data_IF_959634647974
#
_entry.id   IF_959634647974
#
_cell.length_a   1.000
_cell.length_b   1.000
_cell.length_c   1.000
_cell.angle_alpha   90.00
_cell.angle_beta   90.00
_cell.angle_gamma   90.00
#
_symmetry.space_group_name_H-M   'P 1'
#
loop_
_entity.id
_entity.type
_entity.pdbx_description
1 polymer ?
#
# COMPACT_ATOMS: atom_id res chain seq x y z
N UNK A 1 -9.17 -22.85 -33.31
CA UNK A 1 -9.87 -23.10 -32.68
C UNK A 1 -9.56 -23.66 -31.29
N UNK A 2 -9.25 -24.80 -30.65
CA UNK A 2 -8.80 -25.31 -29.87
C UNK A 2 -7.55 -24.86 -28.88
N UNK A 3 -6.77 -24.08 -29.57
CA UNK A 3 -5.66 -23.82 -29.16
C UNK A 3 -5.81 -22.30 -28.59
N UNK A 4 -6.61 -21.47 -28.96
CA UNK A 4 -7.51 -19.89 -28.55
C UNK A 4 -8.11 -20.47 -27.31
N UNK A 5 -8.98 -21.62 -27.21
CA UNK A 5 -9.53 -22.27 -25.95
C UNK A 5 -8.94 -22.30 -24.46
N UNK A 6 -7.23 -22.83 -24.98
CA UNK A 6 -6.61 -23.62 -23.95
C UNK A 6 -5.91 -22.40 -23.84
N UNK A 7 -5.47 -21.21 -24.60
CA UNK A 7 -4.90 -20.19 -24.19
C UNK A 7 -6.10 -19.36 -23.07
N UNK A 8 -6.91 -19.59 -23.31
CA UNK A 8 -7.88 -18.74 -22.23
C UNK A 8 -8.39 -19.07 -21.77
N UNK A 9 -8.43 -20.63 -21.13
CA UNK A 9 -8.48 -21.44 -20.11
C UNK A 9 -7.04 -21.26 -19.37
N UNK A 10 -5.72 -20.93 -19.99
CA UNK A 10 -4.45 -20.74 -18.64
C UNK A 10 -4.53 -19.46 -18.64
N UNK A 11 -4.92 -18.02 -19.26
CA UNK A 11 -4.95 -17.16 -18.38
C UNK A 11 -5.77 -16.92 -17.19
N UNK A 12 -7.45 -17.44 -17.38
CA UNK A 12 -7.69 -17.56 -16.20
C UNK A 12 -7.19 -17.99 -15.40
N UNK A 13 -6.98 -19.26 -15.25
CA UNK A 13 -6.00 -20.13 -14.36
C UNK A 13 -4.93 -19.41 -13.86
N UNK A 14 -4.11 -18.68 -14.30
CA UNK A 14 -2.86 -17.87 -13.89
C UNK A 14 -3.54 -16.33 -13.26
N UNK A 15 -4.66 -15.73 -13.90
CA UNK A 15 -5.17 -14.55 -13.22
C UNK A 15 -5.89 -15.18 -11.79
N UNK A 16 -6.59 -16.32 -11.40
CA UNK A 16 -6.95 -17.06 -10.34
C UNK A 16 -6.65 -17.37 -9.43
N UNK A 17 -4.90 -17.68 -9.81
CA UNK A 17 -3.76 -17.31 -8.53
C UNK A 17 -3.41 -16.35 -7.88
N UNK A 18 -3.38 -15.96 -9.12
CA UNK A 18 -2.66 -14.18 -8.90
C UNK A 18 -4.05 -13.60 -7.86
N UNK A 19 -5.14 -13.57 -8.05
CA UNK A 19 -5.93 -13.36 -7.60
C UNK A 19 -6.18 -13.53 -6.44
N UNK A 20 -5.86 -14.99 -5.89
CA UNK A 20 -5.82 -15.75 -4.53
C UNK A 20 -5.15 -15.79 -4.00
N UNK A 21 -3.32 -15.09 -4.30
CA UNK A 21 -2.54 -14.91 -3.57
C UNK A 21 -2.18 -13.22 -2.91
N UNK A 22 -2.96 -12.42 -4.31
CA UNK A 22 -3.49 -11.29 -3.75
C UNK A 22 -4.65 -11.08 -2.61
N UNK A 23 -5.16 -11.84 -2.51
CA UNK A 23 -5.90 -11.62 -1.63
C UNK A 23 -5.83 -12.10 -0.11
N UNK A 24 -5.42 -13.46 -0.24
CA UNK A 24 -4.60 -13.95 0.89
C UNK A 24 -3.28 -12.82 1.57
N UNK A 25 -2.50 -11.76 0.88
CA UNK A 25 -1.86 -11.22 1.32
C UNK A 25 -2.56 -9.98 1.66
N UNK A 26 -3.60 -9.62 1.20
CA UNK A 26 -4.18 -8.45 1.45
C UNK A 26 -4.81 -8.64 2.98
N UNK A 27 -5.52 -10.15 3.16
CA UNK A 27 -5.92 -10.39 4.74
C UNK A 27 -4.73 -10.10 5.57
N UNK A 28 -3.28 -10.95 5.02
CA UNK A 28 -2.27 -10.80 6.13
C UNK A 28 -2.05 -9.87 6.53
N UNK A 29 -2.10 -8.77 5.52
CA UNK A 29 -1.89 -7.23 6.05
C UNK A 29 -2.79 -6.22 6.86
N UNK A 30 -3.65 -6.70 6.62
CA UNK A 30 -4.78 -6.16 7.72
C UNK A 30 -4.77 -7.39 9.15
N UNK A 31 -4.30 -8.13 9.40
CA UNK A 31 -3.91 -8.65 10.69
C UNK A 31 -2.82 -8.38 11.04
N UNK A 32 -1.47 -8.15 10.51
CA UNK A 32 -0.76 -7.76 10.38
C UNK A 32 -0.58 -6.26 11.10
N UNK A 33 -1.47 -5.24 10.38
CA UNK A 33 -1.95 -4.14 10.92
C UNK A 33 -2.21 -3.75 12.23
N UNK A 34 -2.37 -4.56 12.94
CA UNK A 34 -3.19 -4.69 14.50
C UNK A 34 -1.95 -4.52 15.49
N UNK A 35 -0.37 -5.00 14.61
CA UNK A 35 1.08 -5.12 15.29
C UNK A 35 1.13 -3.80 14.68
N UNK A 36 0.42 -2.54 14.77
CA UNK A 36 1.23 -1.29 14.29
C UNK A 36 1.42 -0.56 15.79
N UNK A 37 2.83 -0.23 15.38
CA UNK A 37 2.97 1.08 16.49
C UNK A 37 3.19 2.43 16.45
N UNK A 38 2.77 3.13 17.10
CA UNK A 38 2.57 4.73 17.16
C UNK A 38 3.48 5.17 16.60
N UNK A 39 4.32 6.03 15.79
CA UNK A 39 5.47 6.56 15.54
C UNK A 39 5.21 7.72 15.42
N UNK A 40 6.14 9.12 16.01
CA UNK A 40 5.55 10.29 15.53
C UNK A 40 3.93 10.65 14.73
N UNK A 41 3.22 10.32 15.25
CA UNK A 41 1.67 10.92 15.62
C UNK A 41 1.23 9.81 14.35
N UNK A 42 1.80 8.96 13.51
CA UNK A 42 1.42 8.40 12.67
C UNK A 42 1.40 6.54 13.06
N UNK A 43 0.74 5.66 12.53
CA UNK A 43 0.64 4.50 12.78
C UNK A 43 1.50 3.98 11.56
N UNK A 44 2.67 3.09 11.99
CA UNK A 44 3.45 2.48 11.35
C UNK A 44 3.21 1.11 11.52
N UNK A 45 2.59 0.74 10.09
CA UNK A 45 2.22 -0.88 10.10
C UNK A 45 3.46 -1.66 9.14
N UNK A 46 4.66 -2.40 9.91
CA UNK A 46 5.70 -2.41 9.12
C UNK A 46 5.72 -3.83 8.04
N UNK A 47 4.34 -4.61 9.05
CA UNK A 47 4.34 -5.67 8.35
C UNK A 47 3.41 -5.53 6.89
N UNK A 48 2.33 -4.65 7.10
CA UNK A 48 2.04 -3.81 5.33
C UNK A 48 2.52 -3.64 4.73
N UNK A 49 3.92 -2.69 4.94
CA UNK A 49 5.12 -2.65 3.41
C UNK A 49 5.59 -3.91 3.29
N UNK A 50 6.23 -4.83 4.12
CA UNK A 50 6.26 -6.18 4.33
C UNK A 50 5.32 -7.08 2.80
N UNK A 51 4.57 -6.81 2.91
CA UNK A 51 3.52 -7.46 2.17
C UNK A 51 2.93 -7.06 1.16
N UNK A 52 3.66 -5.60 0.97
CA UNK A 52 3.05 -4.74 -0.21
C UNK A 52 4.34 -5.59 -1.21
N UNK A 53 5.70 -5.48 -0.40
CA UNK A 53 7.12 -5.56 -1.22
C UNK A 53 6.86 -7.37 -1.73
N UNK A 54 5.95 -8.28 -0.66
CA UNK A 54 5.98 -9.80 -1.09
C UNK A 54 5.24 -9.70 -2.46
N UNK A 55 4.37 -8.87 -2.42
CA UNK A 55 3.00 -8.88 -3.41
C UNK A 55 3.66 -8.55 -4.94
N UNK A 56 4.76 -7.27 -4.81
CA UNK A 56 5.18 -6.45 -5.76
C UNK A 56 6.21 -7.50 -7.04
N UNK A 57 6.67 -8.42 -5.75
CA UNK A 57 8.03 -9.26 -5.98
C UNK A 57 7.34 -10.71 -6.96
N UNK A 58 6.23 -10.57 -6.23
CA UNK A 58 5.58 -12.24 -6.17
C UNK A 58 4.17 -12.16 -8.03
N UNK A 59 3.56 -11.29 -7.50
CA UNK A 59 2.89 -10.81 -8.35
C UNK A 59 2.98 -10.13 -9.53
N UNK A 60 3.47 -9.02 -9.14
CA UNK A 60 3.90 -7.49 -10.07
C UNK A 60 2.95 -6.58 -9.03
N UNK A 61 3.27 -5.59 -9.96
CA UNK A 61 3.42 -3.75 -9.44
C UNK A 61 1.73 -3.35 -9.63
N UNK A 62 1.06 -4.19 -10.45
CA UNK A 62 -0.37 -3.90 -10.59
C UNK A 62 -1.37 -4.41 -9.76
N UNK A 63 -1.06 -5.68 -9.18
CA UNK A 63 -1.53 -6.45 -8.18
C UNK A 63 -1.24 -6.12 -6.68
N UNK A 64 0.36 -5.61 -6.50
CA UNK A 64 0.67 -4.92 -5.45
C UNK A 64 -0.06 -3.50 -5.35
N UNK A 65 -0.29 -2.94 -6.22
CA UNK A 65 -1.65 -1.70 -5.53
C UNK A 65 -2.89 -2.16 -5.40
N UNK A 66 -3.20 -2.77 -6.58
CA UNK A 66 -4.97 -3.67 -5.93
C UNK A 66 -4.87 -3.82 -4.43
N UNK A 67 -3.41 -4.89 -4.04
CA UNK A 67 -3.77 -5.21 -2.70
C UNK A 67 -3.65 -4.45 -1.65
N UNK A 68 -2.51 -3.15 -2.13
CA UNK A 68 -2.32 -1.92 -1.07
C UNK A 68 -3.98 -1.20 -0.88
N UNK A 69 -4.22 -1.19 -1.99
CA UNK A 69 -5.82 -0.35 -2.21
C UNK A 69 -7.25 -1.06 -1.27
N UNK A 70 -6.66 -2.58 -1.50
CA UNK A 70 -7.79 -3.22 -0.35
C UNK A 70 -7.92 -3.31 0.86
N UNK A 71 -6.42 -3.76 1.54
CA UNK A 71 -6.07 -3.27 2.72
C UNK A 71 -6.00 -1.68 3.32
N UNK A 72 -5.41 -1.25 2.76
CA UNK A 72 -5.83 0.21 3.21
C UNK A 72 -7.21 0.54 3.50
N UNK A 73 -8.46 0.02 2.57
CA UNK A 73 -9.61 0.08 2.12
C UNK A 73 -10.27 -0.57 3.86
N UNK A 74 -9.75 -1.64 4.05
CA UNK A 74 -10.38 -2.55 4.85
C UNK A 74 -9.75 -2.07 6.48
N UNK A 75 -8.45 -1.70 6.70
CA UNK A 75 -7.78 -0.79 7.56
C UNK A 75 -8.72 0.38 8.09
N UNK A 76 -9.06 1.09 6.98
CA UNK A 76 -9.88 2.24 7.31
C UNK A 76 -11.08 1.65 7.67
N UNK A 77 -12.07 1.17 7.38
CA UNK A 77 -13.14 0.58 7.50
C UNK A 77 -13.51 0.43 9.06
N UNK A 78 -11.93 -0.66 9.39
CA UNK A 78 -11.92 -1.38 10.59
C UNK A 78 -11.21 0.08 11.85
N UNK A 79 -11.41 0.92 11.00
CA UNK A 79 -10.34 1.86 12.30
C UNK A 79 -8.72 2.13 12.73
N UNK A 80 -8.42 1.14 12.00
CA UNK A 80 -7.13 0.43 11.92
C UNK A 80 -5.82 1.25 11.56
N UNK A 81 -6.50 2.57 10.57
CA UNK A 81 -5.65 2.91 9.80
C UNK A 81 -6.13 4.40 9.46
N UNK A 82 -5.47 5.33 8.87
CA UNK A 82 -6.10 6.88 8.73
C UNK A 82 -6.06 7.11 6.75
N UNK A 83 -7.03 8.02 6.80
CA UNK A 83 -7.23 8.27 5.23
C UNK A 83 -6.12 8.53 4.61
N UNK A 84 -5.43 9.10 5.46
CA UNK A 84 -4.23 9.55 4.83
C UNK A 84 -2.82 8.58 4.42
N UNK A 85 -3.32 7.29 5.09
CA UNK A 85 -2.38 6.18 4.66
C UNK A 85 -2.49 5.70 3.08
N UNK A 86 -3.76 6.12 2.68
CA UNK A 86 -4.02 5.33 1.69
C UNK A 86 -3.42 5.90 -0.02
N UNK A 87 -2.75 7.40 -0.26
CA UNK A 87 -2.04 7.52 -0.97
C UNK A 87 -0.56 6.78 -0.90
N UNK A 88 -0.44 7.26 0.26
CA UNK A 88 1.46 6.63 0.64
C UNK A 88 1.42 5.05 0.72
N UNK A 89 0.95 4.22 0.82
CA UNK A 89 0.51 2.51 0.83
C UNK A 89 0.46 2.31 -0.81
N UNK A 90 -0.29 3.19 -1.92
CA UNK A 90 -0.87 2.90 -3.03
C UNK A 90 0.48 3.32 -3.92
N UNK A 91 1.23 4.43 -3.48
CA UNK A 91 2.46 5.44 -3.99
C UNK A 91 3.45 3.75 -3.68
N UNK A 92 3.90 3.34 -2.49
CA UNK A 92 4.92 2.45 -2.09
C UNK A 92 4.78 1.14 -3.20
N UNK A 93 3.52 0.44 -2.92
CA UNK A 93 3.70 -0.66 -3.50
C UNK A 93 3.66 -0.62 -5.57
N UNK A 94 3.51 0.60 -5.51
CA UNK A 94 3.28 0.84 -6.92
C UNK A 94 5.20 0.78 -7.69
N UNK A 95 5.72 1.80 -6.76
CA UNK A 95 7.41 1.78 -7.02
C UNK A 95 7.74 1.18 -6.67
N UNK A 96 8.03 0.52 -5.45
CA UNK A 96 8.73 -0.71 -4.95
C UNK A 96 8.45 -2.14 -6.38
N UNK A 97 6.89 -2.08 -6.63
CA UNK A 97 6.80 -2.79 -7.86
C UNK A 97 7.42 -2.73 -9.29
N UNK A 98 7.79 -1.51 -9.78
CA UNK A 98 7.74 -1.26 -10.53
C UNK A 98 9.47 -1.06 -10.65
N UNK A 99 10.43 -0.66 -9.63
CA UNK A 99 11.56 -0.59 -9.03
C UNK A 99 12.25 -2.05 -9.21
N UNK A 100 11.62 -3.43 -8.84
CA UNK A 100 11.80 -4.12 -8.55
C UNK A 100 12.01 -4.79 -10.11
N UNK A 101 10.92 -4.68 -11.13
CA UNK A 101 10.90 -4.72 -12.58
C UNK A 101 12.03 -4.49 -13.16
N UNK A 102 12.49 -3.17 -12.71
CA UNK A 102 13.56 -2.64 -14.14
C UNK A 102 14.84 -3.51 -12.97
N UNK A 103 15.04 -3.83 -11.55
CA UNK A 103 15.97 -3.79 -10.97
C UNK A 103 16.54 -5.16 -10.64
N UNK A 104 15.68 -6.09 -11.32
CA UNK A 104 15.46 -7.53 -10.61
C UNK A 104 16.03 -8.00 -9.26
N UNK A 105 16.36 -6.88 -8.20
CA UNK A 105 16.76 -7.37 -7.29
C UNK A 105 15.95 -6.81 -6.06
N UNK A 106 15.78 -7.64 -4.74
CA UNK A 106 15.33 -6.85 -3.45
C UNK A 106 15.14 -5.77 -3.21
N UNK A 107 16.05 -5.39 -2.74
CA UNK A 107 17.29 -4.10 -2.53
C UNK A 107 16.19 -2.57 -3.23
N UNK A 108 15.96 -3.19 -4.42
CA UNK A 108 15.16 -2.02 -5.34
C UNK A 108 13.93 -1.88 -4.89
N UNK A 109 13.11 -2.89 -4.31
CA UNK A 109 11.68 -3.18 -4.30
C UNK A 109 11.28 -1.92 -2.85
N UNK A 110 12.54 -2.48 -1.90
CA UNK A 110 12.55 -1.85 -0.57
C UNK A 110 12.77 -0.22 -0.65
N UNK A 111 13.69 -0.03 -1.61
CA UNK A 111 13.80 1.61 -1.97
C UNK A 111 12.92 2.09 -2.86
N UNK A 112 11.97 1.35 -3.26
CA UNK A 112 10.88 2.09 -3.90
C UNK A 112 9.79 2.08 -3.41
N UNK A 113 9.16 1.50 -2.16
CA UNK A 113 8.17 1.16 -0.96
C UNK A 113 8.55 2.22 -0.30
N UNK A 114 10.21 2.48 0.55
CA UNK A 114 10.17 3.60 1.43
C UNK A 114 10.01 5.00 0.77
N UNK A 115 11.00 5.09 -0.37
CA UNK A 115 10.73 6.40 -1.52
C UNK A 115 9.05 6.94 -1.64
N UNK A 116 8.54 5.68 -2.40
CA UNK A 116 6.71 6.54 -2.59
C UNK A 116 6.17 6.32 -1.39
N UNK A 117 5.99 5.29 0.08
CA UNK A 117 5.86 5.68 1.05
C UNK A 117 5.95 6.99 1.91
N UNK A 118 7.36 7.30 2.05
CA UNK A 118 7.75 8.34 2.97
C UNK A 118 7.61 9.61 1.55
N UNK A 119 8.25 9.57 0.97
CA UNK A 119 8.36 10.98 0.06
C UNK A 119 6.91 11.12 -0.80
N UNK A 120 6.90 10.26 -1.75
CA UNK A 120 5.72 11.04 -2.38
C UNK A 120 4.06 10.70 -1.69
N UNK A 121 3.98 10.04 -0.91
CA UNK A 121 3.16 9.61 0.14
C UNK A 121 2.74 10.75 1.18
N UNK A 122 3.89 11.47 2.21
CA UNK A 122 3.89 11.85 2.47
C UNK A 122 3.19 13.42 1.71
N UNK A 123 3.95 13.87 0.78
CA UNK A 123 3.13 14.81 -0.09
C UNK A 123 1.80 14.45 -0.22
N UNK A 124 1.91 13.68 -0.83
CA UNK A 124 -0.01 13.43 -1.55
C UNK A 124 -0.87 13.53 -0.33
N UNK A 125 -0.10 12.99 1.49
CA UNK A 125 -0.84 12.66 2.32
C UNK A 125 -1.55 14.34 2.93
N UNK A 126 -1.09 15.49 2.12
CA UNK A 126 -1.56 16.85 2.56
C UNK A 126 -2.66 17.07 1.68
N UNK A 127 -2.80 17.34 0.44
CA UNK A 127 -3.84 17.04 -0.34
C UNK A 127 -5.44 16.96 0.22
N UNK A 128 -4.61 15.09 0.31
CA UNK A 128 -5.83 14.50 0.57
C UNK A 128 -6.34 14.78 2.32
N UNK A 129 -5.43 14.96 3.00
CA UNK A 129 -5.75 15.34 4.61
C UNK A 129 -6.90 16.91 4.31
N UNK A 130 -6.41 17.79 3.52
CA UNK A 130 -7.34 18.81 3.30
C UNK A 130 -8.51 18.99 2.07
N UNK A 131 -8.75 17.73 1.69
CA UNK A 131 -9.86 17.30 1.08
C UNK A 131 -10.83 16.69 1.89
N UNK A 132 -9.96 15.46 2.51
CA UNK A 132 -11.32 14.46 3.13
C UNK A 132 -11.40 14.78 5.04
N UNK A 133 -10.48 15.58 5.44
CA UNK A 133 -10.90 15.72 6.76
C UNK A 133 -11.11 17.04 6.84
N UNK A 134 -10.95 18.05 5.82
CA UNK A 134 -11.71 19.52 6.21
C UNK A 134 -11.03 20.25 6.68
N UNK A 135 -10.95 22.03 6.49
CA UNK A 135 -10.12 22.62 7.27
C UNK A 135 -9.72 22.57 8.94
N UNK A 136 -10.46 21.95 9.47
CA UNK A 136 -10.38 21.35 11.07
C UNK A 136 -9.08 20.51 11.57
N UNK A 137 -9.08 19.89 10.51
CA UNK A 137 -7.55 18.53 10.68
C UNK A 137 -6.43 19.11 10.12
N UNK A 138 -6.16 19.67 9.05
CA UNK A 138 -5.37 20.72 8.87
C UNK A 138 -4.96 21.55 9.97
N UNK A 139 -5.82 22.60 10.37
CA UNK A 139 -5.46 23.25 11.64
C UNK A 139 -5.20 22.65 12.85
N UNK A 140 -5.59 21.43 13.26
CA UNK A 140 -5.33 20.42 14.33
C UNK A 140 -3.81 19.80 14.01
N UNK A 141 -3.37 19.69 12.83
CA UNK A 141 -1.97 18.79 12.38
C UNK A 141 -1.14 20.70 12.26
N UNK A 142 -1.45 21.77 12.29
CA UNK A 142 -0.58 22.95 12.44
C UNK A 142 -0.57 23.57 14.29
N UNK A 143 -1.68 23.19 14.81
CA UNK A 143 -1.43 23.59 16.05
C UNK A 143 -0.52 22.37 17.01
N UNK A 144 -0.34 21.46 16.75
CA UNK A 144 0.02 20.21 17.30
C UNK A 144 1.23 20.80 17.62
N UNK A 145 1.91 21.23 16.10
CA UNK A 145 3.32 21.77 15.77
C UNK A 145 3.61 22.95 16.49
N UNK A 146 2.64 23.90 17.56
CA UNK A 146 3.01 25.02 17.73
C UNK A 146 2.30 24.65 19.45
N UNK A 147 2.56 23.61 20.04
CA UNK A 147 2.49 23.17 21.33
C UNK A 147 3.54 22.53 21.88
N UNK A 148 4.38 21.72 20.98
CA UNK A 148 5.59 21.49 21.34
C UNK A 148 6.83 22.39 21.51
N UNK A 149 6.77 23.75 21.89
CA UNK A 149 7.53 24.55 21.61
C UNK A 149 7.57 25.50 23.11
#
# INVERSE_FOLDING_TARGET
MWQILGKEDKMKKFNLKKLTVTAILAAVAVVGSLFSFPVFGSKCAPVQHLVNILCAVTVGPWWALAQAFIAALIRNLLGLGSPLAFPGSMCGALLGGLLYKYGKKLPFAYIGEVVGTGIIGGMLSYPVAYLVMGNKAAALFTLDRKSVV
#
